data_IF_623762744096
#
_entry.id   IF_623762744096
#
_cell.length_a   1.000
_cell.length_b   1.000
_cell.length_c   1.000
_cell.angle_alpha   90.00
_cell.angle_beta   90.00
_cell.angle_gamma   90.00
#
_symmetry.space_group_name_H-M   'P 1'
#
loop_
_entity.id
_entity.type
_entity.pdbx_description
1 polymer ?
#
# COMPACT_ATOMS: atom_id res chain seq x y z
N UNK A 1 36.25 11.32 2.20
CA UNK A 1 34.83 10.14 2.49
C UNK A 1 34.09 9.68 1.35
N UNK A 2 33.86 8.71 1.21
CA UNK A 2 33.11 8.24 -0.13
C UNK A 2 31.61 8.26 0.38
N UNK A 3 30.47 9.59 -0.04
CA UNK A 3 29.51 9.32 0.12
C UNK A 3 28.46 8.41 0.08
N UNK A 4 27.61 7.38 0.29
CA UNK A 4 26.27 6.92 0.15
C UNK A 4 25.30 7.72 -0.97
N UNK A 5 25.56 7.19 -2.24
CA UNK A 5 24.64 7.68 -3.16
C UNK A 5 23.28 6.78 -2.96
N UNK A 6 22.57 7.61 -2.21
CA UNK A 6 21.09 6.90 -2.31
C UNK A 6 19.85 7.52 -3.41
N UNK A 7 19.20 6.28 -4.02
CA UNK A 7 18.31 6.70 -5.23
C UNK A 7 17.23 7.49 -4.58
N UNK A 8 16.39 8.54 -5.84
CA UNK A 8 15.56 8.89 -4.91
C UNK A 8 14.25 7.94 -4.45
N UNK A 9 13.63 8.17 -3.71
CA UNK A 9 12.43 7.32 -2.79
C UNK A 9 11.06 7.42 -4.07
N UNK A 10 11.13 6.23 -3.81
CA UNK A 10 9.83 6.24 -5.06
C UNK A 10 8.69 5.44 -4.53
N UNK A 11 7.29 5.83 -4.70
CA UNK A 11 6.27 5.08 -4.44
C UNK A 11 6.01 4.09 -4.91
N UNK A 12 6.11 3.39 -4.43
CA UNK A 12 5.97 1.23 -5.29
C UNK A 12 4.33 1.31 -5.31
N UNK A 13 3.89 1.45 -4.39
CA UNK A 13 2.07 1.40 -4.55
C UNK A 13 1.90 2.17 -3.29
N UNK A 14 0.23 2.21 -2.84
CA UNK A 14 -0.86 2.79 -1.90
C UNK A 14 -2.13 2.43 -2.26
N UNK A 15 -2.61 2.15 -0.66
CA UNK A 15 -3.66 1.93 -0.62
C UNK A 15 -5.17 2.74 -0.01
N UNK A 16 -5.84 2.69 -0.60
CA UNK A 16 -6.96 3.77 -0.46
C UNK A 16 -8.18 3.16 -0.17
N UNK A 17 -8.76 4.12 1.04
CA UNK A 17 -9.99 3.60 1.18
C UNK A 17 -11.08 4.72 1.48
N UNK A 18 -12.22 4.37 1.30
CA UNK A 18 -13.53 5.21 1.53
C UNK A 18 -15.00 4.76 1.72
N UNK A 19 -15.97 5.41 1.46
CA UNK A 19 -17.09 5.51 1.44
C UNK A 19 -17.93 6.26 0.83
N UNK A 20 -18.54 5.36 -0.28
CA UNK A 20 -19.99 5.44 -1.03
C UNK A 20 -20.98 6.02 -1.47
N UNK A 21 -21.14 6.65 0.34
CA UNK A 21 -22.48 7.47 0.37
C UNK A 21 -23.66 6.69 0.90
N UNK A 22 -23.94 5.19 0.36
CA UNK A 22 -24.87 4.62 0.44
C UNK A 22 -24.56 2.75 1.16
N UNK A 23 -25.34 2.41 1.62
CA UNK A 23 -25.45 0.72 1.38
C UNK A 23 -25.47 0.30 -0.30
N UNK A 24 -25.44 -1.13 0.03
CA UNK A 24 -24.76 -1.18 -1.99
C UNK A 24 -25.32 -2.63 -1.76
N UNK A 25 -25.96 -3.26 -2.87
CA UNK A 25 -26.38 -4.59 -2.79
C UNK A 25 -25.59 -5.21 -4.16
N UNK A 26 -24.48 -5.71 -3.30
CA UNK A 26 -23.35 -6.92 -4.06
C UNK A 26 -23.85 -7.82 -5.31
N UNK A 27 -24.97 -8.32 -4.42
CA UNK A 27 -25.56 -9.31 -5.61
C UNK A 27 -26.58 -8.59 -6.87
N UNK A 28 -26.77 -7.68 -6.50
CA UNK A 28 -27.40 -7.18 -7.77
C UNK A 28 -26.45 -6.35 -9.29
N UNK A 29 -24.85 -6.13 -8.53
CA UNK A 29 -24.22 -6.07 -9.07
C UNK A 29 -23.80 -7.31 -9.65
N UNK A 30 -23.57 -8.06 -9.04
CA UNK A 30 -23.22 -9.26 -9.68
C UNK A 30 -23.99 -9.86 -10.85
N UNK A 31 -24.97 -9.58 -11.10
CA UNK A 31 -26.20 -10.08 -11.59
C UNK A 31 -26.25 -9.47 -13.05
N UNK A 32 -25.78 -8.54 -12.97
CA UNK A 32 -25.42 -7.14 -14.14
C UNK A 32 -23.96 -7.32 -14.57
N UNK A 33 -22.95 -7.65 -13.91
CA UNK A 33 -21.58 -7.14 -14.25
C UNK A 33 -21.09 -8.55 -15.56
N UNK A 34 -22.23 -9.25 -15.55
CA UNK A 34 -21.94 -10.39 -16.79
C UNK A 34 -22.18 -9.72 -18.04
N UNK A 35 -22.88 -8.71 -18.04
CA UNK A 35 -23.07 -7.68 -19.31
C UNK A 35 -21.82 -6.82 -19.95
N UNK A 36 -21.38 -6.42 -18.85
CA UNK A 36 -20.28 -5.65 -18.96
C UNK A 36 -18.69 -5.62 -18.71
N UNK A 37 -18.54 -6.80 -18.31
CA UNK A 37 -17.42 -7.47 -18.32
C UNK A 37 -16.43 -7.77 -19.84
N UNK A 38 -15.09 -7.17 -19.85
CA UNK A 38 -14.40 -7.55 -20.68
C UNK A 38 -13.63 -8.32 -20.42
N UNK A 39 -13.22 -9.56 -22.12
CA UNK A 39 -12.14 -10.22 -21.97
C UNK A 39 -10.94 -9.59 -21.90
N UNK A 40 -10.09 -10.38 -21.32
CA UNK A 40 -8.72 -9.90 -20.73
C UNK A 40 -7.42 -9.14 -22.15
N UNK A 41 -8.23 -10.11 -23.08
CA UNK A 41 -7.44 -9.60 -24.47
C UNK A 41 -7.92 -8.17 -25.25
N UNK A 42 -9.09 -8.40 -24.52
CA UNK A 42 -9.47 -6.71 -25.05
C UNK A 42 -8.80 -5.47 -24.75
N UNK A 43 -7.96 -4.62 -26.07
CA UNK A 43 -7.24 -3.51 -25.51
C UNK A 43 -7.69 -2.20 -25.16
N UNK A 44 -8.98 -2.37 -23.75
CA UNK A 44 -10.05 -1.60 -23.91
C UNK A 44 -10.23 -1.32 -21.92
N UNK A 45 -10.67 0.18 -21.74
CA UNK A 45 -10.85 -0.03 -20.30
C UNK A 45 -12.13 -0.96 -19.64
N UNK A 46 -12.07 -1.52 -18.82
CA UNK A 46 -13.52 -2.21 -18.26
C UNK A 46 -12.99 -2.76 -17.13
N UNK A 47 -14.17 -3.89 -16.76
CA UNK A 47 -14.53 -4.68 -15.11
C UNK A 47 -13.42 -6.03 -16.09
N UNK A 48 -12.54 -6.20 -15.49
CA UNK A 48 -12.00 -7.58 -16.09
C UNK A 48 -12.51 -8.41 -15.18
N UNK A 49 -12.96 -8.73 -14.31
CA UNK A 49 -13.44 -9.48 -12.76
C UNK A 49 -13.71 -9.12 -11.50
N UNK A 50 -14.97 -10.34 -11.58
CA UNK A 50 -15.72 -9.44 -10.39
C UNK A 50 -15.49 -11.03 -9.51
N UNK A 51 -15.30 -11.10 -8.07
CA UNK A 51 -15.60 -12.15 -6.97
C UNK A 51 -16.81 -11.54 -6.23
N UNK A 52 -18.00 -12.57 -6.59
CA UNK A 52 -18.67 -12.70 -5.03
C UNK A 52 -19.15 -13.98 -4.74
N UNK A 53 -19.28 -13.93 -2.98
CA UNK A 53 -19.11 -15.04 -2.54
C UNK A 53 -18.36 -16.24 -2.80
N UNK A 54 -19.01 -17.55 -3.64
CA UNK A 54 -18.16 -18.46 -4.23
C UNK A 54 -18.28 -18.65 -5.22
N UNK A 55 -18.40 -17.07 -6.20
CA UNK A 55 -18.72 -16.78 -7.88
C UNK A 55 -17.89 -16.20 -8.18
N UNK A 56 -17.21 -16.33 -9.30
CA UNK A 56 -16.13 -15.30 -10.07
C UNK A 56 -16.72 -15.44 -11.35
N UNK A 57 -16.49 -14.16 -11.89
CA UNK A 57 -16.95 -14.12 -13.26
C UNK A 57 -15.14 -12.99 -13.69
N UNK A 58 -15.35 -13.44 -14.71
CA UNK A 58 -13.92 -12.74 -15.44
C UNK A 58 -12.79 -13.21 -14.81
N UNK A 59 -11.61 -12.66 -15.61
CA UNK A 59 -10.12 -13.29 -15.42
C UNK A 59 -9.40 -11.88 -15.34
N UNK A 60 -8.17 -11.91 -14.58
CA UNK A 60 -6.78 -10.93 -14.29
C UNK A 60 -5.91 -11.65 -14.82
N UNK A 61 -4.52 -10.18 -15.54
CA UNK A 61 -3.42 -11.05 -15.78
C UNK A 61 -2.58 -12.14 -14.61
N UNK A 62 -3.11 -11.59 -13.21
CA UNK A 62 -2.99 -12.87 -12.33
C UNK A 62 -3.35 -13.98 -12.22
N UNK A 63 -4.60 -14.01 -12.37
CA UNK A 63 -5.23 -14.85 -12.46
C UNK A 63 -4.55 -16.53 -13.71
N UNK A 64 -4.13 -15.59 -14.88
CA UNK A 64 -3.77 -16.16 -15.93
C UNK A 64 -2.06 -16.53 -15.64
N UNK A 65 -1.07 -15.94 -14.41
CA UNK A 65 0.06 -16.22 -14.20
C UNK A 65 0.47 -17.12 -13.65
N UNK A 66 -1.06 -17.48 -12.26
CA UNK A 66 -0.95 -18.38 -11.17
C UNK A 66 -2.06 -19.55 -11.26
N UNK A 67 -2.29 -20.62 -11.26
CA UNK A 67 -3.02 -21.71 -10.54
C UNK A 67 -3.95 -21.50 -9.88
N UNK A 68 -4.25 -20.61 -9.15
CA UNK A 68 -4.85 -20.31 -8.44
C UNK A 68 -6.25 -20.85 -8.41
N UNK A 69 -6.38 -22.08 -7.33
CA UNK A 69 -7.80 -22.17 -7.12
C UNK A 69 -8.96 -21.47 -6.14
N UNK A 70 -9.92 -21.61 -6.86
CA UNK A 70 -10.52 -20.60 -5.51
C UNK A 70 -11.24 -20.72 -4.49
N UNK A 71 -10.75 -19.84 -3.31
CA UNK A 71 -10.72 -20.34 -1.63
C UNK A 71 -11.85 -20.76 -1.24
N UNK A 72 -11.92 -21.88 -0.76
CA UNK A 72 -13.35 -22.35 0.36
C UNK A 72 -14.08 -21.25 1.25
N UNK A 73 -12.76 -20.26 1.83
CA UNK A 73 -13.17 -19.30 2.60
C UNK A 73 -13.51 -17.61 2.23
N UNK A 74 -14.86 -17.63 1.85
CA UNK A 74 -15.71 -16.49 1.59
C UNK A 74 -15.54 -15.61 2.66
N UNK A 75 -15.13 -14.03 2.39
CA UNK A 75 -15.67 -12.78 3.50
C UNK A 75 -17.28 -12.61 2.94
N UNK A 76 -18.48 -13.28 3.55
CA UNK A 76 -19.81 -12.97 2.85
C UNK A 76 -20.46 -11.48 2.15
N UNK A 77 -19.62 -10.49 3.10
CA UNK A 77 -19.92 -9.20 3.39
C UNK A 77 -19.53 -8.25 1.83
N UNK A 78 -18.57 -8.41 1.17
CA UNK A 78 -17.55 -8.17 0.28
C UNK A 78 -17.64 -8.75 -1.50
N UNK A 79 -17.39 -7.95 -2.38
CA UNK A 79 -16.87 -7.87 -3.66
C UNK A 79 -15.71 -8.01 -4.07
N UNK A 80 -14.75 -8.29 -4.35
CA UNK A 80 -13.55 -8.06 -5.69
C UNK A 80 -13.70 -7.81 -6.64
N UNK A 81 -13.27 -6.96 -7.02
CA UNK A 81 -13.23 -6.44 -8.23
C UNK A 81 -11.77 -6.04 -9.00
N UNK A 82 -11.50 -6.82 -10.11
CA UNK A 82 -10.51 -6.07 -10.67
C UNK A 82 -10.79 -5.44 -11.66
N UNK A 83 -10.10 -4.31 -12.10
CA UNK A 83 -10.34 -3.58 -12.75
C UNK A 83 -9.15 -3.12 -14.15
N UNK A 84 -9.73 -2.84 -15.29
CA UNK A 84 -8.16 -2.11 -16.43
C UNK A 84 -8.68 -0.40 -16.62
N UNK A 85 -8.09 -0.03 -16.09
CA UNK A 85 -7.92 1.58 -16.29
C UNK A 85 -6.48 1.89 -17.37
N UNK A 86 -6.81 3.18 -18.06
CA UNK A 86 -5.30 3.66 -18.60
C UNK A 86 -4.88 4.51 -18.17
N UNK A 87 -3.47 4.91 -17.62
CA UNK A 87 -2.95 5.49 -16.55
C UNK A 87 -2.59 6.65 -18.16
N UNK A 88 -3.28 7.97 -17.86
CA UNK A 88 -2.95 9.25 -18.66
C UNK A 88 -1.15 9.69 -18.55
N UNK A 89 -0.94 9.15 -18.05
CA UNK A 89 0.91 9.71 -17.39
C UNK A 89 1.75 8.59 -18.40
N UNK A 90 1.47 7.25 -18.35
CA UNK A 90 2.71 6.40 -19.69
C UNK A 90 1.81 6.02 -20.59
N UNK A 91 0.28 6.19 -20.58
CA UNK A 91 -0.35 5.64 -21.70
C UNK A 91 -0.29 3.84 -21.81
N UNK A 92 -0.27 3.59 -20.19
CA UNK A 92 -0.39 2.00 -20.42
C UNK A 92 -1.78 1.56 -19.44
N UNK A 93 -2.13 0.65 -19.57
CA UNK A 93 -3.42 -0.18 -18.77
C UNK A 93 -2.59 -0.72 -17.40
N UNK A 94 -2.99 0.08 -16.53
CA UNK A 94 -3.07 -0.81 -15.20
C UNK A 94 -4.38 -1.51 -14.68
N UNK A 95 -4.08 -2.33 -14.31
CA UNK A 95 -5.17 -3.45 -13.46
C UNK A 95 -5.14 -3.17 -12.08
N UNK A 96 -6.34 -2.78 -11.47
CA UNK A 96 -6.26 -2.12 -10.09
C UNK A 96 -8.08 -3.44 -9.45
N UNK A 97 -7.05 -3.57 -8.23
CA UNK A 97 -7.89 -4.28 -7.43
C UNK A 97 -8.65 -3.52 -6.34
N UNK A 98 -9.78 -3.30 -6.00
CA UNK A 98 -10.70 -2.77 -5.38
C UNK A 98 -11.81 -4.00 -4.67
N UNK A 99 -11.99 -3.43 -3.42
CA UNK A 99 -12.79 -4.40 -2.98
C UNK A 99 -14.12 -3.55 -2.06
N UNK A 100 -15.26 -3.43 -2.05
CA UNK A 100 -16.89 -3.17 -1.98
C UNK A 100 -17.19 -4.11 -1.27
N UNK A 101 -17.88 -3.36 0.20
CA UNK A 101 -18.37 -3.75 1.02
C UNK A 101 -20.26 -2.98 0.92
N UNK A 102 -20.54 -4.28 1.36
CA UNK A 102 -22.34 -4.02 1.42
C UNK A 102 -22.54 -3.08 1.92
N UNK A 103 -21.78 -2.31 3.10
CA UNK A 103 -22.09 -1.13 3.65
C UNK A 103 -21.87 0.17 3.06
N UNK A 104 -21.60 0.08 2.04
CA UNK A 104 -20.64 0.96 1.06
C UNK A 104 -19.10 1.73 1.17
N UNK A 105 -18.60 0.90 2.14
CA UNK A 105 -17.26 0.81 1.84
C UNK A 105 -16.31 0.60 1.18
N UNK A 106 -15.54 0.70 0.84
CA UNK A 106 -14.43 0.36 -0.22
C UNK A 106 -12.70 0.15 0.04
N UNK A 107 -12.07 -0.46 -0.50
CA UNK A 107 -10.56 -0.55 -0.28
C UNK A 107 -10.04 -0.76 -1.80
N UNK A 108 -9.12 -0.03 -2.13
CA UNK A 108 -8.52 -0.31 -3.30
C UNK A 108 -6.72 -0.73 -3.12
N UNK A 109 -6.46 -0.98 -3.98
CA UNK A 109 -4.94 -1.77 -3.46
C UNK A 109 -4.14 -1.59 -5.36
N UNK A 110 -3.07 -1.79 -5.25
CA UNK A 110 -1.97 -1.72 -6.44
C UNK A 110 -1.98 -0.83 -7.23
N UNK A 111 -2.43 0.58 -6.62
CA UNK A 111 -2.67 2.05 -7.99
C UNK A 111 -1.08 2.75 -7.25
N UNK A 112 -0.51 3.64 -7.58
CA UNK A 112 0.92 4.10 -7.59
C UNK A 112 0.76 6.08 -7.02
N UNK A 113 -0.70 6.38 -7.53
CA UNK A 113 -0.92 8.01 -7.45
C UNK A 113 -2.45 7.62 -6.58
N UNK A 114 -2.73 8.76 -5.88
CA UNK A 114 -3.87 8.96 -5.33
C UNK A 114 -4.85 9.66 -6.45
N UNK A 115 -4.68 10.29 -7.35
CA UNK A 115 -5.45 11.46 -8.52
C UNK A 115 -5.79 10.12 -9.22
N UNK A 116 -5.10 9.11 -9.65
CA UNK A 116 -5.32 7.89 -10.31
C UNK A 116 -6.56 7.39 -9.70
N UNK A 117 -6.04 6.59 -8.11
CA UNK A 117 -6.96 6.09 -7.42
C UNK A 117 -8.63 6.56 -7.52
N UNK A 118 -8.72 8.12 -7.61
CA UNK A 118 -10.15 8.96 -7.38
C UNK A 118 -10.65 8.48 -8.59
N UNK A 119 -9.86 8.78 -10.00
CA UNK A 119 -10.31 8.79 -11.56
C UNK A 119 -11.24 7.21 -11.38
N UNK A 120 -10.46 6.31 -10.83
CA UNK A 120 -11.12 4.77 -11.42
C UNK A 120 -11.85 4.42 -10.28
N UNK A 121 -11.89 5.20 -8.53
CA UNK A 121 -13.23 4.98 -8.09
C UNK A 121 -14.50 5.78 -8.59
N UNK A 122 -14.23 6.69 -9.35
CA UNK A 122 -15.41 8.04 -10.18
C UNK A 122 -16.21 7.26 -10.81
N UNK A 123 -14.94 6.31 -12.29
CA UNK A 123 -14.98 5.80 -13.17
C UNK A 123 -16.29 4.65 -12.75
N UNK A 124 -16.08 3.38 -11.38
CA UNK A 124 -16.17 2.63 -11.41
C UNK A 124 -17.91 2.80 -10.93
N UNK A 125 -17.82 4.37 -10.02
CA UNK A 125 -19.35 4.55 -9.55
C UNK A 125 -20.15 5.10 -10.70
N UNK A 126 -19.94 5.87 -11.97
CA UNK A 126 -20.45 6.15 -12.46
C UNK A 126 -21.13 4.36 -13.13
N UNK A 127 -20.43 3.53 -13.19
CA UNK A 127 -20.90 2.37 -14.19
C UNK A 127 -22.04 2.07 -13.39
N UNK A 128 -22.03 1.90 -12.00
CA UNK A 128 -22.92 1.69 -10.77
C UNK A 128 -23.76 2.42 -10.58
N UNK A 129 -24.17 3.65 -11.19
CA UNK A 129 -25.45 4.20 -11.06
C UNK A 129 -25.94 4.34 -12.49
N UNK A 130 -25.36 3.52 -13.47
CA UNK A 130 -26.00 3.67 -14.92
C UNK A 130 -26.17 2.11 -14.81
N UNK A 131 -26.33 0.97 -14.27
CA UNK A 131 -26.93 -0.38 -14.63
C UNK A 131 -28.11 -0.21 -14.22
N UNK A 132 -28.95 -0.81 -15.30
CA UNK A 132 -30.34 -1.01 -15.55
C UNK A 132 -31.26 -1.61 -13.94
N UNK A 133 -30.44 -2.35 -13.01
CA UNK A 133 -31.14 -2.06 -11.89
C UNK A 133 -30.08 -1.63 -10.75
N UNK A 134 -31.12 -0.82 -10.15
CA UNK A 134 -30.34 0.25 -9.24
C UNK A 134 -29.61 -0.90 -7.87
N UNK A 135 -28.30 -0.93 -7.72
CA UNK A 135 -27.80 -1.29 -6.75
C UNK A 135 -27.49 -0.75 -5.16
N UNK A 136 -28.20 0.56 -5.00
CA UNK A 136 -28.28 1.18 -3.70
C UNK A 136 -29.19 2.41 -3.40
N UNK A 137 -30.03 2.74 -2.38
CA UNK A 137 -31.07 3.90 -2.47
C UNK A 137 -30.78 4.83 -3.17
N UNK A 138 -29.99 5.32 -3.13
CA UNK A 138 -29.33 6.95 -3.61
C UNK A 138 -27.87 6.58 -4.55
N UNK A 139 -27.87 7.24 -5.42
CA UNK A 139 -26.70 7.39 -6.28
C UNK A 139 -25.69 7.47 -5.32
N UNK A 140 -24.52 6.47 -5.77
CA UNK A 140 -23.24 6.20 -4.83
C UNK A 140 -22.04 7.43 -5.63
N UNK A 141 -21.98 7.86 -4.72
CA UNK A 141 -20.74 9.06 -4.51
C UNK A 141 -19.52 8.81 -3.58
N UNK A 142 -18.38 9.59 -3.50
CA UNK A 142 -17.50 9.31 -3.07
C UNK A 142 -17.47 10.30 -1.67
N UNK A 143 -18.29 10.00 -0.29
CA UNK A 143 -18.28 10.38 0.71
C UNK A 143 -17.07 10.76 1.64
N UNK A 144 -16.32 9.78 1.72
CA UNK A 144 -15.27 9.71 2.17
C UNK A 144 -13.72 8.86 1.32
N UNK A 145 -12.85 9.32 1.45
CA UNK A 145 -11.56 8.87 0.42
C UNK A 145 -10.37 9.35 1.40
N UNK A 146 -9.40 8.12 1.98
CA UNK A 146 -8.39 8.20 2.56
C UNK A 146 -7.25 7.43 2.20
N UNK A 147 -5.84 7.81 2.24
CA UNK A 147 -4.73 6.97 2.05
C UNK A 147 -4.28 6.67 3.00
N UNK A 148 -4.59 4.89 3.28
CA UNK A 148 -4.30 4.39 4.32
C UNK A 148 -2.76 3.33 4.48
N UNK A 149 -2.31 3.71 3.39
CA UNK A 149 -0.86 2.72 3.47
C UNK A 149 -0.05 3.16 2.39
N UNK A 150 1.36 3.63 2.75
CA UNK A 150 2.07 4.04 1.47
C UNK A 150 3.02 3.02 1.63
N UNK A 151 3.83 2.42 0.30
CA UNK A 151 4.57 1.81 -0.02
C UNK A 151 5.76 2.25 -0.95
N UNK A 152 6.80 2.34 -0.19
CA UNK A 152 8.08 2.97 -1.32
C UNK A 152 9.35 2.19 -0.89
N UNK A 153 10.12 2.03 -2.15
CA UNK A 153 11.52 1.49 -2.22
C UNK A 153 11.96 2.33 -2.99
N UNK A 154 13.35 2.24 -2.42
CA UNK A 154 14.66 2.64 -3.46
C UNK A 154 15.95 2.10 -2.77
N UNK A 155 17.44 2.37 -3.34
CA UNK A 155 18.25 1.72 -3.42
C UNK A 155 19.46 2.96 -2.79
N UNK A 156 20.79 2.00 -2.09
CA UNK A 156 21.49 2.76 -1.32
C UNK A 156 22.92 2.93 -2.23
N UNK A 157 22.62 1.39 -3.19
CA UNK A 157 23.95 1.73 -4.29
C UNK A 157 24.89 1.07 -3.70
N UNK A 158 24.92 0.26 -2.33
CA UNK A 158 26.31 -0.33 -1.42
C UNK A 158 25.74 -1.56 -1.08
N UNK A 159 26.54 -2.45 -0.97
CA UNK A 159 26.11 -3.79 -0.13
C UNK A 159 25.92 -3.64 1.25
N UNK A 160 25.14 -4.18 2.34
CA UNK A 160 24.98 -4.19 3.96
C UNK A 160 25.44 -4.87 4.64
N UNK A 161 25.99 -4.59 5.47
CA UNK A 161 26.52 -5.98 6.25
C UNK A 161 25.05 -5.59 7.58
N UNK A 162 23.67 -6.21 7.57
CA UNK A 162 22.87 -6.20 7.81
C UNK A 162 22.56 -6.66 9.44
N UNK A 163 24.25 -7.63 10.18
CA UNK A 163 24.45 -7.85 11.05
C UNK A 163 24.83 -6.61 12.22
N UNK A 164 25.78 -5.59 11.53
CA UNK A 164 26.38 -4.36 12.19
C UNK A 164 25.18 -3.47 11.71
N UNK A 165 24.70 -3.66 10.79
CA UNK A 165 23.13 -2.80 10.95
C UNK A 165 22.64 -2.68 11.92
N UNK A 166 21.89 -3.78 12.04
CA UNK A 166 20.96 -4.22 12.62
C UNK A 166 21.75 -3.73 14.60
N UNK A 167 23.02 -4.15 15.36
CA UNK A 167 23.31 -4.11 16.15
C UNK A 167 23.58 -2.22 16.18
N UNK A 168 23.60 -1.62 15.25
CA UNK A 168 23.76 0.23 15.36
C UNK A 168 22.43 0.73 15.50
N UNK A 169 21.70 -0.15 15.27
CA UNK A 169 20.51 0.25 14.98
C UNK A 169 19.50 -0.03 16.22
N UNK A 170 19.84 -0.92 17.34
CA UNK A 170 19.30 -1.17 18.17
C UNK A 170 20.00 -0.32 19.68
N UNK A 171 21.43 -0.69 19.44
CA UNK A 171 22.66 -0.44 20.40
C UNK A 171 22.77 1.70 20.86
N UNK A 172 23.19 2.00 19.32
CA UNK A 172 23.30 3.62 19.20
C UNK A 172 21.59 4.23 19.08
N UNK A 173 21.33 3.95 18.05
CA UNK A 173 19.99 4.53 18.68
C UNK A 173 18.44 4.53 19.00
N UNK A 174 18.11 3.11 19.98
CA UNK A 174 17.38 2.52 20.72
C UNK A 174 16.32 2.39 20.00
N UNK A 175 16.21 1.94 18.73
CA UNK A 175 15.04 1.79 17.55
C UNK A 175 14.79 0.32 17.89
N UNK A 176 13.60 -0.14 17.58
CA UNK A 176 12.82 -1.11 17.69
C UNK A 176 13.45 -2.09 16.57
N UNK A 177 14.62 -2.79 16.24
CA UNK A 177 15.09 -3.42 15.34
C UNK A 177 14.66 -4.91 15.58
N UNK A 178 14.52 -6.10 14.39
CA UNK A 178 14.42 -7.01 14.10
C UNK A 178 15.05 -7.74 12.74
N UNK A 179 16.22 -8.72 13.12
CA UNK A 179 16.60 -9.49 12.28
C UNK A 179 17.06 -10.59 12.48
N UNK A 180 16.00 -11.34 12.08
CA UNK A 180 16.22 -13.22 11.89
C UNK A 180 15.86 -13.86 9.77
N UNK A 181 17.08 -14.02 9.98
CA UNK A 181 17.47 -14.56 8.46
C UNK A 181 16.61 -15.96 8.06
N UNK A 182 16.46 -16.60 8.94
CA UNK A 182 15.12 -17.63 8.79
C UNK A 182 13.86 -17.31 8.25
N UNK A 183 13.39 -16.21 8.96
CA UNK A 183 12.37 -15.36 8.69
C UNK A 183 11.72 -14.66 7.34
N UNK A 184 12.60 -13.37 7.18
CA UNK A 184 12.74 -12.20 6.99
C UNK A 184 14.17 -11.86 6.74
N UNK A 185 14.35 -11.46 5.40
CA UNK A 185 15.70 -11.69 4.72
C UNK A 185 16.08 -9.82 4.97
N UNK A 186 15.48 -9.72 5.20
CA UNK A 186 16.02 -7.52 5.87
C UNK A 186 16.22 -7.79 7.16
N UNK A 187 17.14 -6.35 7.43
CA UNK A 187 16.84 -5.79 8.85
C UNK A 187 15.92 -5.20 8.83
N UNK A 188 14.24 -5.83 9.76
CA UNK A 188 13.60 -5.08 9.59
C UNK A 188 13.23 -3.93 11.00
N UNK A 189 13.23 -2.07 11.04
CA UNK A 189 13.26 -1.86 11.68
C UNK A 189 11.80 -0.75 12.17
N UNK A 190 11.32 -0.69 13.43
CA UNK A 190 10.22 0.05 13.30
C UNK A 190 10.73 1.61 13.66
N UNK A 191 10.34 2.75 12.96
CA UNK A 191 10.45 4.22 13.10
C UNK A 191 8.55 4.80 13.66
N UNK A 192 9.00 5.35 14.41
CA UNK A 192 7.61 5.99 15.18
C UNK A 192 7.60 7.32 15.09
N UNK A 193 6.49 7.80 13.86
CA UNK A 193 6.35 9.02 13.61
C UNK A 193 5.17 9.77 14.66
N UNK A 194 5.37 11.33 15.20
CA UNK A 194 4.07 11.90 15.34
C UNK A 194 4.59 13.80 15.64
N UNK A 195 4.06 14.35 14.95
CA UNK A 195 4.02 15.83 14.56
C UNK A 195 4.29 16.42 16.19
N UNK A 196 3.90 15.52 16.97
CA UNK A 196 4.25 16.64 18.58
C UNK A 196 5.62 16.03 19.11
N UNK A 197 6.20 15.54 18.10
CA UNK A 197 7.64 15.07 18.86
C UNK A 197 8.75 15.58 18.35
N UNK A 198 10.04 15.75 18.71
CA UNK A 198 11.15 15.98 17.78
C UNK A 198 11.57 15.39 16.57
N UNK A 199 11.51 15.95 15.39
CA UNK A 199 11.75 15.44 13.90
C UNK A 199 12.95 14.31 14.39
N UNK A 200 12.63 12.86 13.47
CA UNK A 200 14.17 12.26 13.65
C UNK A 200 14.93 11.79 14.62
N UNK A 201 14.04 11.49 15.82
CA UNK A 201 14.32 9.91 16.73
C UNK A 201 14.01 8.92 16.31
N UNK A 202 12.88 8.87 15.62
CA UNK A 202 12.16 7.64 15.28
C UNK A 202 11.72 6.72 16.82
N UNK A 203 11.84 6.69 17.86
CA UNK A 203 10.83 6.17 18.85
C UNK A 203 9.97 7.06 19.59
N UNK A 204 8.94 5.89 20.05
CA UNK A 204 7.64 6.21 20.65
C UNK A 204 7.75 7.27 22.04
N UNK A 205 7.97 8.59 21.69
CA UNK A 205 7.64 9.20 23.63
C UNK A 205 6.29 9.04 24.54
N UNK A 206 4.97 7.94 23.91
CA UNK A 206 4.09 8.36 24.65
C UNK A 206 4.28 8.05 26.27
N UNK A 207 3.74 9.19 27.03
CA UNK A 207 3.59 8.15 28.28
C UNK A 207 2.75 6.87 28.58
N UNK A 208 1.71 6.87 28.07
CA UNK A 208 0.81 5.89 28.16
C UNK A 208 1.43 4.75 27.05
N UNK A 209 0.85 3.03 26.77
CA UNK A 209 1.13 2.50 25.91
C UNK A 209 0.52 2.90 24.26
N UNK A 210 1.44 2.50 23.62
CA UNK A 210 1.19 3.63 21.93
C UNK A 210 1.10 1.66 21.40
N UNK A 211 0.57 1.50 20.34
CA UNK A 211 0.08 0.63 18.92
C UNK A 211 0.75 0.84 17.97
N UNK A 212 0.84 1.97 17.95
CA UNK A 212 1.71 2.77 16.87
C UNK A 212 0.96 2.58 15.54
N UNK A 213 -0.35 2.52 15.62
CA UNK A 213 -1.48 2.75 14.51
C UNK A 213 -2.11 3.81 14.37
N UNK A 214 -2.21 5.20 14.85
CA UNK A 214 -2.32 6.25 14.82
C UNK A 214 -1.87 7.43 13.83
N UNK A 215 -2.64 8.26 13.20
CA UNK A 215 -2.16 9.06 12.10
C UNK A 215 -0.78 9.68 12.12
N UNK A 216 -0.19 9.69 13.74
CA UNK A 216 0.99 10.76 14.00
C UNK A 216 0.69 12.27 14.11
N UNK A 217 -0.75 13.10 14.86
CA UNK A 217 -0.93 13.72 14.85
C UNK A 217 -0.94 14.56 16.08
N UNK A 218 -1.37 13.73 16.89
CA UNK A 218 -1.32 13.95 18.66
C UNK A 218 -0.61 12.35 19.06
N UNK A 219 -0.46 13.38 20.77
CA UNK A 219 -0.14 11.94 21.96
C UNK A 219 -1.29 11.61 21.70
N UNK A 220 -0.14 10.01 22.10
CA UNK A 220 -0.79 8.74 22.38
C UNK A 220 -1.05 7.92 20.52
N UNK A 221 -0.84 8.95 19.54
CA UNK A 221 -1.36 8.78 18.42
C UNK A 221 -0.15 8.29 17.34
N UNK A 222 0.89 7.60 17.52
CA UNK A 222 2.31 7.54 16.63
C UNK A 222 1.72 6.94 15.56
N UNK A 223 2.55 7.00 14.36
CA UNK A 223 2.94 6.20 13.82
C UNK A 223 3.79 5.62 13.43
N UNK A 224 3.66 3.99 13.15
CA UNK A 224 4.64 3.42 13.21
C UNK A 224 4.92 2.63 11.43
N UNK A 225 5.66 3.16 11.64
CA UNK A 225 6.69 2.89 9.94
C UNK A 225 7.52 1.84 9.90
N UNK A 226 7.42 1.14 8.86
CA UNK A 226 8.58 -0.02 9.12
C UNK A 226 9.68 0.42 7.84
N UNK A 227 10.90 0.20 8.49
CA UNK A 227 11.73 0.32 7.52
C UNK A 227 12.73 -1.22 7.45
N UNK A 228 12.64 -1.76 5.94
CA UNK A 228 13.28 -2.68 5.94
C UNK A 228 14.72 -2.43 4.90
N UNK A 229 16.03 -3.35 5.56
CA UNK A 229 17.02 -2.95 4.76
C UNK A 229 17.33 -4.27 4.20
N UNK A 230 17.80 -4.68 2.75
CA UNK A 230 18.21 -5.34 2.65
C UNK A 230 19.79 -5.78 1.98
N UNK A 231 20.39 -7.07 2.26
CA UNK A 231 21.74 -7.45 2.13
C UNK A 231 22.16 -6.34 0.38
N UNK A 232 21.00 -6.45 -0.28
CA UNK A 232 21.31 -5.89 -2.25
C UNK A 232 21.50 -4.67 -1.73
N UNK A 233 21.36 -3.80 -0.58
CA UNK A 233 21.41 -2.25 -0.52
C UNK A 233 19.73 -1.94 -0.98
N UNK A 234 18.93 -2.86 -1.47
CA UNK A 234 17.19 -2.25 -1.42
C UNK A 234 16.87 -1.77 -0.18
N UNK A 235 16.46 -1.03 -0.24
CA UNK A 235 15.48 -0.17 1.11
C UNK A 235 13.78 -0.27 0.68
N UNK A 236 13.19 -0.89 1.49
CA UNK A 236 11.40 -0.65 1.40
C UNK A 236 11.50 -0.05 2.96
N UNK A 237 10.34 1.25 2.65
CA UNK A 237 9.69 1.98 3.72
C UNK A 237 7.87 1.70 3.68
N UNK A 238 7.69 1.21 4.32
CA UNK A 238 6.04 0.95 4.49
C UNK A 238 5.54 1.39 5.73
N UNK A 239 4.09 1.35 5.91
CA UNK A 239 3.35 1.99 6.97
C UNK A 239 2.62 3.32 6.86
N UNK A 240 3.97 4.18 6.40
CA UNK A 240 3.42 5.82 5.94
C UNK A 240 1.94 5.93 5.51
N UNK A 241 1.56 7.12 6.19
CA UNK A 241 -0.01 7.56 5.53
C UNK A 241 -0.21 8.54 4.43
N UNK A 242 1.25 9.17 4.55
CA UNK A 242 1.34 10.67 4.33
C UNK A 242 2.95 11.14 3.63
N UNK A 243 2.93 11.73 2.41
CA UNK A 243 4.41 11.71 2.16
C UNK A 243 5.48 12.28 2.71
N UNK A 244 4.86 13.29 3.81
CA UNK A 244 5.86 13.80 4.60
C UNK A 244 6.45 12.81 5.85
N UNK A 245 5.61 11.98 6.29
CA UNK A 245 5.87 10.68 6.88
C UNK A 245 7.25 9.53 6.40
N UNK A 246 6.68 9.44 4.83
CA UNK A 246 7.72 8.90 3.77
C UNK A 246 9.08 9.27 4.21
N UNK A 247 9.43 10.28 3.92
CA UNK A 247 10.34 11.75 3.64
C UNK A 247 10.97 11.69 5.16
N UNK A 248 10.30 11.95 5.69
CA UNK A 248 11.20 11.98 7.48
C UNK A 248 11.78 10.55 7.72
N UNK A 249 11.08 9.20 7.22
CA UNK A 249 11.70 8.46 7.63
C UNK A 249 12.82 7.73 6.98
N UNK A 250 12.79 8.25 5.15
CA UNK A 250 13.96 8.27 4.41
C UNK A 250 14.87 8.79 4.86
N UNK A 251 15.11 10.06 5.26
CA UNK A 251 15.73 11.41 5.45
C UNK A 251 16.63 10.69 7.00
N UNK A 252 15.75 9.77 7.67
CA UNK A 252 16.55 9.43 9.15
C UNK A 252 17.22 8.30 8.90
N UNK A 253 16.71 7.08 7.96
CA UNK A 253 17.60 6.07 7.81
C UNK A 253 19.01 6.56 7.32
N UNK A 254 18.80 7.34 6.00
CA UNK A 254 19.71 7.73 4.98
C UNK A 254 20.82 8.16 5.95
N UNK A 255 20.42 9.17 6.84
CA UNK A 255 21.93 9.85 7.75
C UNK A 255 21.91 8.96 8.96
N UNK A 256 21.59 7.64 9.37
CA UNK A 256 22.24 6.41 10.02
C UNK A 256 23.17 6.18 9.42
N UNK A 257 22.83 5.64 8.01
CA UNK A 257 23.89 4.83 6.85
C UNK A 257 24.65 5.69 6.27
N UNK A 258 24.49 7.08 6.53
CA UNK A 258 25.48 7.54 5.73
C UNK A 258 26.43 8.07 6.89
N UNK A 259 26.02 7.96 8.35
CA UNK A 259 26.98 8.34 9.41
C UNK A 259 27.78 6.97 9.77
N UNK A 260 27.11 5.71 10.07
CA UNK A 260 27.95 4.56 10.34
C UNK A 260 28.40 3.92 8.88
N UNK A 261 28.59 4.78 7.66
CA UNK A 261 29.12 4.13 6.51
C UNK A 261 29.96 2.86 6.26
N UNK A 262 31.27 3.28 7.00
CA UNK A 262 32.28 2.13 6.90
C UNK A 262 31.81 1.02 8.14
N UNK A 263 31.14 1.06 8.98
CA UNK A 263 31.01 0.03 9.56
C UNK A 263 29.72 -1.29 9.41
N UNK A 264 28.55 -0.54 8.32
CA UNK A 264 27.47 -0.50 8.01
C UNK A 264 27.46 -1.24 6.09
N UNK A 265 28.61 -1.01 5.58
CA UNK A 265 28.69 -1.11 4.46
C UNK A 265 29.85 -1.75 3.53
N UNK A 266 29.93 -2.62 2.87
CA UNK A 266 30.52 -3.35 1.94
C UNK A 266 30.68 -2.55 0.33
N UNK A 267 32.04 -2.33 0.19
CA UNK A 267 32.19 -2.13 -1.71
C UNK A 267 30.78 -3.12 -2.08
N UNK A 268 29.99 -2.86 -3.24
CA UNK A 268 29.35 -3.98 -4.26
C UNK A 268 30.37 -3.94 -5.40
N UNK A 269 31.09 -5.68 -4.98
CA UNK A 269 32.01 -6.54 -5.66
C UNK A 269 31.41 -5.82 -7.54
#
# INVERSE_FOLDING_TARGET
>A
MTSIQFTPLRISTLVTTGHLGSQIELSKIFSQVSKIIIPIGCPTEGILKMEYENKVIGFSARDLLTKRRVSDKTFFNQSTFVLRKLRKDNGEFKEVNIKIFANGGFQMTGVTDEDFSREVIQWMINIFNALEIAVSREPLFVKIFNVQLLNSDYKMNALVKRTELHKILCGVYNLSSTFETTIYQGVNTKYYYNDVYPVGEGICRCSRFCTGQGDGTKLGACKRITIAVFQTGSIIITGARTQRQLDEAYGFINNIIQTHSKEVTRPAC
#
